data_IF_425641618792
#
_entry.id   IF_425641618792
#
_cell.length_a   1.000
_cell.length_b   1.000
_cell.length_c   1.000
_cell.angle_alpha   90.00
_cell.angle_beta   90.00
_cell.angle_gamma   90.00
#
_symmetry.space_group_name_H-M   'P 1'
#
loop_
_entity.id
_entity.type
_entity.pdbx_description
1 polymer ?
2 non-polymer ?
3 non-polymer ?
4 water ?
#
# COMPACT_ATOMS: atom_id res chain seq x y z
CA UNK A 1 -5.52 -3.19 -17.01
C UNK A 1 -5.02 -1.75 -17.02
N UNK A 2 -4.87 -1.18 -15.82
CA UNK A 2 -4.30 0.14 -15.65
C UNK A 2 -2.79 0.07 -15.76
N UNK A 3 -2.19 1.18 -16.17
CA UNK A 3 -0.75 1.19 -16.33
C UNK A 3 -0.07 1.30 -14.96
N UNK A 4 0.91 0.44 -14.74
CA UNK A 4 1.72 0.41 -13.52
C UNK A 4 3.12 0.85 -13.90
N UNK A 5 3.77 1.75 -13.15
CA UNK A 5 3.30 2.39 -11.92
C UNK A 5 2.12 3.31 -12.16
N UNK A 6 1.20 3.30 -11.21
CA UNK A 6 -0.02 4.07 -11.29
C UNK A 6 -0.03 5.12 -10.18
N UNK A 7 -0.48 6.31 -10.52
CA UNK A 7 -0.66 7.38 -9.55
C UNK A 7 -2.15 7.64 -9.36
N UNK A 8 -2.63 7.43 -8.14
CA UNK A 8 -4.00 7.74 -7.76
C UNK A 8 -4.00 9.01 -6.93
N UNK A 9 -4.42 10.16 -7.46
CA UNK A 9 -4.52 11.35 -6.62
C UNK A 9 -5.54 11.10 -5.52
N UNK A 10 -5.27 11.66 -4.34
CA UNK A 10 -6.15 11.59 -3.17
C UNK A 10 -6.53 13.03 -2.87
N UNK A 11 -7.60 13.54 -3.47
CA UNK A 11 -7.84 15.00 -3.40
C UNK A 11 -8.08 15.48 -1.98
N UNK A 12 -7.31 16.48 -1.59
CA UNK A 12 -7.38 17.00 -0.24
C UNK A 12 -6.75 16.09 0.79
N UNK A 13 -5.98 15.10 0.35
CA UNK A 13 -5.31 14.22 1.26
C UNK A 13 -6.24 13.16 1.82
N UNK A 14 -5.71 12.47 2.81
CA UNK A 14 -6.48 11.43 3.47
C UNK A 14 -7.09 11.95 4.76
N UNK A 15 -8.03 11.19 5.27
CA UNK A 15 -8.82 11.58 6.43
C UNK A 15 -9.33 10.27 7.04
N UNK A 16 -9.55 10.20 8.33
CA UNK A 16 -10.16 9.01 8.88
C UNK A 16 -11.50 8.75 8.22
N UNK A 17 -11.78 7.46 8.03
CA UNK A 17 -12.97 6.89 7.39
C UNK A 17 -12.81 6.80 5.88
N UNK A 18 -11.68 7.22 5.33
CA UNK A 18 -11.41 7.02 3.91
C UNK A 18 -10.85 5.63 3.67
N UNK A 19 -11.49 4.90 2.77
CA UNK A 19 -11.15 3.53 2.44
C UNK A 19 -10.64 3.50 1.00
N UNK A 20 -9.40 3.04 0.83
CA UNK A 20 -8.79 2.83 -0.47
C UNK A 20 -8.90 1.35 -0.80
N UNK A 21 -9.33 1.04 -2.01
CA UNK A 21 -9.41 -0.35 -2.46
C UNK A 21 -8.61 -0.52 -3.73
N UNK A 22 -7.71 -1.49 -3.72
CA UNK A 22 -6.88 -1.83 -4.88
C UNK A 22 -7.20 -3.28 -5.26
N UNK A 23 -7.58 -3.50 -6.51
CA UNK A 23 -7.79 -4.84 -7.03
C UNK A 23 -6.76 -5.10 -8.11
N UNK A 24 -6.14 -6.28 -8.08
CA UNK A 24 -5.23 -6.64 -9.15
C UNK A 24 -4.93 -8.11 -9.07
N UNK A 25 -3.99 -8.54 -9.89
CA UNK A 25 -3.52 -9.92 -9.91
C UNK A 25 -2.01 -9.88 -9.86
N UNK A 26 -1.43 -10.69 -8.99
CA UNK A 26 0.02 -10.75 -8.93
C UNK A 26 0.55 -11.44 -10.18
N UNK A 27 1.62 -10.90 -10.75
CA UNK A 27 2.24 -11.53 -11.92
C UNK A 27 2.80 -12.90 -11.56
N UNK A 28 3.00 -13.76 -12.56
CA UNK A 28 3.29 -15.18 -12.25
C UNK A 28 4.59 -15.42 -11.51
N UNK A 29 5.64 -14.65 -11.75
CA UNK A 29 6.89 -14.85 -11.03
C UNK A 29 7.25 -13.57 -10.32
N UNK A 30 6.42 -13.16 -9.35
CA UNK A 30 6.55 -11.81 -8.81
C UNK A 30 7.70 -11.71 -7.83
N UNK A 31 8.30 -10.54 -7.78
CA UNK A 31 9.33 -10.26 -6.79
C UNK A 31 8.89 -9.23 -5.76
N UNK A 32 8.14 -8.20 -6.16
CA UNK A 32 7.84 -7.11 -5.24
C UNK A 32 6.60 -6.36 -5.70
N UNK A 33 5.93 -5.73 -4.71
CA UNK A 33 4.81 -4.82 -4.92
C UNK A 33 5.05 -3.66 -3.98
N UNK A 34 4.63 -2.45 -4.36
CA UNK A 34 4.65 -1.35 -3.41
C UNK A 34 3.45 -0.44 -3.56
N UNK A 35 2.89 -0.07 -2.42
CA UNK A 35 1.98 1.07 -2.30
C UNK A 35 2.73 2.19 -1.60
N UNK A 36 2.64 3.40 -2.12
CA UNK A 36 3.31 4.56 -1.55
C UNK A 36 2.30 5.69 -1.37
N UNK A 37 1.87 5.90 -0.12
CA UNK A 37 1.07 7.08 0.21
C UNK A 37 2.04 8.23 0.40
N UNK A 38 1.98 9.23 -0.47
CA UNK A 38 3.01 10.25 -0.55
C UNK A 38 2.50 11.62 -0.11
N UNK A 39 3.39 12.34 0.58
CA UNK A 39 3.23 13.75 0.92
C UNK A 39 4.35 14.48 0.18
N UNK A 40 4.03 14.99 -1.00
CA UNK A 40 5.10 15.50 -1.86
C UNK A 40 6.12 14.41 -2.14
N UNK A 41 7.39 14.74 -1.95
CA UNK A 41 8.46 13.76 -2.11
C UNK A 41 8.56 12.77 -0.97
N UNK A 42 7.93 13.04 0.15
CA UNK A 42 7.99 12.11 1.27
C UNK A 42 7.00 10.97 1.06
N UNK A 43 7.33 9.82 1.64
CA UNK A 43 6.43 8.68 1.62
C UNK A 43 5.92 8.49 3.02
N UNK A 44 4.66 8.88 3.26
CA UNK A 44 4.09 8.71 4.58
C UNK A 44 3.94 7.24 4.96
N UNK A 45 3.55 6.40 4.02
CA UNK A 45 3.32 4.97 4.29
C UNK A 45 3.67 4.22 3.02
N UNK A 46 4.74 3.43 3.14
CA UNK A 46 5.22 2.51 2.09
C UNK A 46 4.85 1.13 2.58
N UNK A 47 4.09 0.42 1.76
CA UNK A 47 3.63 -0.95 2.03
C UNK A 47 4.21 -1.82 0.93
N UNK A 48 5.12 -2.74 1.29
CA UNK A 48 6.02 -3.35 0.32
C UNK A 48 6.13 -4.87 0.52
N UNK A 49 5.22 -5.62 -0.07
CA UNK A 49 5.41 -7.08 -0.17
C UNK A 49 6.65 -7.44 -0.96
N UNK A 50 7.49 -8.27 -0.35
CA UNK A 50 8.69 -8.82 -0.96
C UNK A 50 8.54 -10.34 -1.03
N UNK A 51 8.57 -10.88 -2.24
CA UNK A 51 8.34 -12.31 -2.44
C UNK A 51 9.59 -13.17 -2.22
N UNK A 52 10.78 -12.57 -2.20
CA UNK A 52 12.01 -13.31 -2.01
C UNK A 52 13.06 -12.38 -1.42
N UNK A 53 13.00 -12.20 -0.12
CA UNK A 53 14.05 -11.52 0.62
C UNK A 53 14.76 -12.64 1.38
N UNK A 54 15.92 -13.04 0.88
CA UNK A 54 16.66 -14.16 1.48
C UNK A 54 15.77 -15.40 1.63
N UNK A 55 15.00 -15.67 0.58
CA UNK A 55 14.15 -16.85 0.46
C UNK A 55 12.99 -16.85 1.43
N UNK A 56 12.61 -15.68 1.91
CA UNK A 56 11.44 -15.49 2.74
C UNK A 56 10.52 -14.46 2.11
N UNK A 57 9.25 -14.61 2.35
CA UNK A 57 8.24 -13.64 1.92
C UNK A 57 7.88 -12.77 3.11
N UNK A 58 7.93 -11.46 2.91
CA UNK A 58 7.71 -10.54 4.02
C UNK A 58 7.07 -9.27 3.47
N UNK A 59 6.29 -8.61 4.30
CA UNK A 59 5.80 -7.26 3.99
C UNK A 59 6.61 -6.28 4.81
N UNK A 60 7.25 -5.34 4.13
CA UNK A 60 8.00 -4.28 4.79
C UNK A 60 7.21 -2.99 4.68
N UNK A 61 7.07 -2.30 5.81
CA UNK A 61 6.41 -0.98 5.84
C UNK A 61 7.38 0.05 6.41
N UNK A 62 7.32 1.26 5.89
CA UNK A 62 8.24 2.31 6.33
C UNK A 62 7.71 3.65 5.86
N UNK A 63 8.45 4.68 6.22
CA UNK A 63 8.23 6.08 5.87
C UNK A 63 9.55 6.65 5.37
N UNK A 64 9.46 7.49 4.35
CA UNK A 64 10.62 8.15 3.76
C UNK A 64 10.47 9.65 3.95
N UNK A 65 11.43 10.27 4.64
CA UNK A 65 11.38 11.69 4.95
C UNK A 65 12.69 12.31 4.46
N UNK A 66 12.59 13.35 3.63
CA UNK A 66 13.79 14.00 3.10
C UNK A 66 14.75 13.00 2.46
N UNK A 67 14.18 12.03 1.74
CA UNK A 67 14.90 10.98 1.01
C UNK A 67 15.51 9.92 1.92
N UNK A 68 15.21 9.90 3.20
CA UNK A 68 15.74 8.91 4.12
C UNK A 68 14.63 7.97 4.59
N UNK A 69 14.84 6.67 4.40
CA UNK A 69 13.97 5.68 4.99
C UNK A 69 14.19 5.60 6.49
N UNK A 70 13.09 5.38 7.22
CA UNK A 70 13.11 5.25 8.65
C UNK A 70 13.22 3.81 9.10
N UNK A 71 12.67 3.55 10.28
CA UNK A 71 12.68 2.20 10.85
C UNK A 71 11.64 1.34 10.19
N UNK A 72 12.06 0.19 9.67
CA UNK A 72 11.12 -0.70 9.01
C UNK A 72 10.24 -1.40 10.04
N UNK A 73 8.98 -1.62 9.66
CA UNK A 73 8.06 -2.49 10.38
C UNK A 73 7.76 -3.69 9.50
N UNK A 74 7.97 -4.89 10.02
CA UNK A 74 7.90 -6.09 9.19
C UNK A 74 6.79 -7.03 9.64
N UNK A 75 6.11 -7.63 8.66
CA UNK A 75 5.01 -8.56 8.88
C UNK A 75 5.27 -9.80 8.03
N UNK A 76 5.43 -10.96 8.69
CA UNK A 76 5.64 -12.23 8.02
C UNK A 76 4.36 -12.89 7.55
N UNK A 77 3.19 -12.45 8.05
CA UNK A 77 1.96 -12.91 7.44
C UNK A 77 1.93 -12.37 6.02
N UNK A 78 1.78 -13.25 5.03
CA UNK A 78 2.02 -12.89 3.65
C UNK A 78 0.91 -13.44 2.80
N UNK A 79 -0.14 -12.65 2.56
CA UNK A 79 -1.35 -13.16 1.93
C UNK A 79 -1.34 -13.14 0.41
N UNK A 80 -0.28 -12.65 -0.22
CA UNK A 80 -0.19 -12.57 -1.66
C UNK A 80 0.41 -13.85 -2.20
N UNK A 81 0.02 -14.17 -3.44
CA UNK A 81 0.48 -15.37 -4.11
C UNK A 81 0.72 -15.06 -5.58
N UNK A 82 1.89 -15.44 -6.09
CA UNK A 82 2.16 -15.23 -7.51
C UNK A 82 1.03 -15.80 -8.35
N UNK A 83 0.64 -15.03 -9.35
CA UNK A 83 -0.35 -15.45 -10.29
C UNK A 83 -1.79 -15.25 -9.86
N UNK A 84 -2.05 -14.80 -8.61
CA UNK A 84 -3.42 -14.84 -8.15
C UNK A 84 -4.00 -13.46 -7.85
N UNK A 85 -5.32 -13.33 -8.04
CA UNK A 85 -5.99 -12.06 -7.77
C UNK A 85 -6.06 -11.75 -6.29
N UNK A 86 -5.95 -10.45 -6.01
CA UNK A 86 -5.98 -9.96 -4.65
C UNK A 86 -6.83 -8.69 -4.57
N UNK A 87 -7.19 -8.38 -3.33
CA UNK A 87 -7.82 -7.12 -2.98
C UNK A 87 -7.05 -6.57 -1.79
N UNK A 88 -6.56 -5.34 -1.89
CA UNK A 88 -5.99 -4.62 -0.75
C UNK A 88 -6.96 -3.52 -0.38
N UNK A 89 -7.35 -3.47 0.88
CA UNK A 89 -8.14 -2.37 1.43
C UNK A 89 -7.28 -1.66 2.47
N UNK A 90 -7.12 -0.35 2.30
CA UNK A 90 -6.42 0.47 3.27
C UNK A 90 -7.45 1.44 3.84
N UNK A 91 -7.76 1.29 5.12
CA UNK A 91 -8.69 2.17 5.80
C UNK A 91 -7.87 3.14 6.63
N UNK A 92 -8.09 4.43 6.42
CA UNK A 92 -7.44 5.42 7.24
C UNK A 92 -8.24 5.54 8.54
N UNK A 93 -7.59 5.24 9.65
CA UNK A 93 -8.16 5.46 10.96
C UNK A 93 -7.44 6.61 11.64
N UNK A 94 -7.94 7.09 12.77
CA UNK A 94 -7.34 8.30 13.35
C UNK A 94 -5.86 8.18 13.64
N UNK A 95 -5.39 7.03 14.06
CA UNK A 95 -4.01 6.90 14.48
C UNK A 95 -3.19 5.92 13.67
N UNK A 96 -3.79 5.28 12.66
CA UNK A 96 -3.04 4.36 11.82
C UNK A 96 -3.75 4.15 10.51
N UNK A 97 -2.98 3.67 9.52
CA UNK A 97 -3.54 2.99 8.37
C UNK A 97 -3.82 1.54 8.77
N UNK A 98 -4.98 1.03 8.38
CA UNK A 98 -5.36 -0.34 8.69
C UNK A 98 -5.52 -1.09 7.38
N UNK A 99 -4.76 -2.17 7.19
CA UNK A 99 -4.70 -2.85 5.90
C UNK A 99 -5.30 -4.24 6.04
N UNK A 100 -6.21 -4.56 5.14
CA UNK A 100 -6.77 -5.91 5.00
C UNK A 100 -6.50 -6.39 3.58
N UNK A 101 -6.16 -7.65 3.43
CA UNK A 101 -5.97 -8.25 2.12
C UNK A 101 -6.94 -9.41 1.99
N UNK A 102 -7.67 -9.44 0.89
CA UNK A 102 -8.63 -10.51 0.65
C UNK A 102 -9.57 -10.66 1.85
N UNK A 103 -10.01 -9.50 2.38
CA UNK A 103 -10.99 -9.39 3.45
C UNK A 103 -10.47 -9.82 4.82
N UNK A 104 -9.18 -10.11 4.95
CA UNK A 104 -8.61 -10.47 6.24
C UNK A 104 -7.65 -9.40 6.71
N UNK A 105 -7.85 -8.94 7.94
CA UNK A 105 -6.96 -7.95 8.51
C UNK A 105 -5.52 -8.45 8.46
N UNK A 106 -4.64 -7.56 8.02
CA UNK A 106 -3.23 -7.87 7.88
C UNK A 106 -2.34 -7.10 8.84
N UNK A 107 -2.43 -5.78 8.85
CA UNK A 107 -1.54 -4.99 9.69
C UNK A 107 -2.10 -3.60 9.89
N UNK A 108 -1.55 -2.91 10.88
CA UNK A 108 -1.77 -1.47 11.07
C UNK A 108 -0.42 -0.78 11.06
N UNK A 109 -0.41 0.46 10.60
CA UNK A 109 0.80 1.28 10.53
C UNK A 109 0.47 2.63 11.16
N UNK A 110 1.08 2.89 12.31
CA UNK A 110 0.84 4.14 13.04
C UNK A 110 1.30 5.33 12.21
N UNK A 111 0.52 6.41 12.26
CA UNK A 111 0.86 7.61 11.49
C UNK A 111 2.13 8.26 12.03
N UNK A 112 3.16 8.27 11.19
CA UNK A 112 4.39 9.02 11.45
C UNK A 112 4.28 10.41 10.85
N UNK A 113 3.77 10.49 9.64
CA UNK A 113 3.42 11.75 8.97
C UNK A 113 2.02 12.11 9.41
N UNK A 114 1.90 13.23 10.10
CA UNK A 114 0.68 13.56 10.84
C UNK A 114 -0.20 14.55 10.11
N UNK A 115 0.30 15.19 9.07
CA UNK A 115 -0.47 16.10 8.24
C UNK A 115 -1.22 15.26 7.20
N UNK A 116 -2.29 14.60 7.68
CA UNK A 116 -2.98 13.64 6.82
C UNK A 116 -3.52 14.31 5.57
N UNK A 117 -3.99 15.54 5.67
CA UNK A 117 -4.55 16.18 4.50
C UNK A 117 -3.49 16.61 3.49
N UNK A 118 -2.21 16.37 3.76
CA UNK A 118 -1.16 16.61 2.79
C UNK A 118 -0.69 15.33 2.10
N UNK A 119 -1.24 14.19 2.49
CA UNK A 119 -0.90 12.89 1.89
C UNK A 119 -1.85 12.71 0.71
N UNK A 120 -1.48 13.30 -0.42
CA UNK A 120 -2.51 13.48 -1.45
C UNK A 120 -2.21 12.73 -2.74
N UNK A 121 -1.37 11.70 -2.67
CA UNK A 121 -1.17 10.80 -3.79
C UNK A 121 -0.92 9.41 -3.24
N UNK A 122 -1.38 8.40 -3.99
CA UNK A 122 -1.01 7.01 -3.77
C UNK A 122 -0.37 6.48 -5.04
N UNK A 123 0.88 6.05 -4.93
CA UNK A 123 1.53 5.33 -6.02
C UNK A 123 1.38 3.82 -5.83
N UNK A 124 1.16 3.13 -6.94
CA UNK A 124 1.05 1.68 -6.96
C UNK A 124 2.05 1.16 -7.97
N UNK A 125 2.99 0.32 -7.51
CA UNK A 125 4.05 -0.14 -8.39
C UNK A 125 4.34 -1.62 -8.13
N UNK A 126 5.07 -2.21 -9.07
CA UNK A 126 5.59 -3.54 -8.92
C UNK A 126 4.86 -4.57 -9.76
N UNK A 127 4.96 -5.81 -9.30
CA UNK A 127 4.75 -6.98 -10.16
C UNK A 127 3.30 -7.44 -10.11
N UNK A 128 2.43 -6.55 -10.58
CA UNK A 128 1.00 -6.81 -10.62
C UNK A 128 0.43 -6.38 -11.95
N UNK A 129 -0.70 -6.98 -12.27
CA UNK A 129 -1.66 -6.44 -13.22
C UNK A 129 -2.68 -5.70 -12.36
N UNK A 130 -2.81 -4.42 -12.58
CA UNK A 130 -3.67 -3.57 -11.76
C UNK A 130 -5.03 -3.45 -12.43
N UNK A 131 -6.08 -3.87 -11.74
CA UNK A 131 -7.42 -3.84 -12.27
C UNK A 131 -8.13 -2.53 -11.91
N UNK A 132 -8.05 -2.10 -10.66
CA UNK A 132 -8.71 -0.87 -10.26
C UNK A 132 -8.08 -0.34 -8.98
N UNK A 133 -8.22 0.95 -8.81
CA UNK A 133 -7.75 1.64 -7.61
C UNK A 133 -8.72 2.78 -7.37
N UNK A 134 -9.34 2.79 -6.20
CA UNK A 134 -10.36 3.79 -5.93
C UNK A 134 -10.47 4.02 -4.43
N UNK A 135 -11.27 5.02 -4.07
CA UNK A 135 -11.52 5.34 -2.68
C UNK A 135 -12.98 5.67 -2.46
N UNK A 136 -13.37 5.57 -1.20
CA UNK A 136 -14.71 5.93 -0.76
C UNK A 136 -14.68 6.20 0.74
N UNK A 137 -15.73 6.85 1.24
CA UNK A 137 -15.85 7.13 2.66
C UNK A 137 -16.79 6.10 3.28
N UNK A 138 -16.38 5.56 4.42
CA UNK A 138 -17.24 4.63 5.11
C UNK A 138 -17.71 5.26 6.41
X LIG B 1 12.36 0.58 -1.93
X LIG B 1 12.42 1.68 -2.69
X LIG B 1 16.30 0.45 5.01
X LIG B 1 15.90 0.84 3.76
X LIG B 1 16.46 0.21 2.65
X LIG B 1 14.73 -0.60 0.78
X LIG B 1 12.79 0.49 1.81
X LIG B 1 12.04 0.42 0.50
X LIG B 1 11.16 0.23 -3.70
X LIG B 1 9.47 -1.42 -4.40
X LIG B 1 8.52 -1.34 -6.59
X LIG B 1 14.11 -0.44 -0.54
X LIG B 1 17.24 -0.53 5.19
X LIG B 1 13.06 0.51 -0.62
X LIG B 1 11.58 -0.37 -2.49
X LIG B 1 10.24 -0.34 -4.75
X LIG B 1 8.61 -1.91 -5.36
X LIG B 1 9.29 -0.25 -6.92
X LIG B 1 10.15 0.27 -5.98
X LIG B 1 17.78 -1.15 4.08
X LIG B 1 17.41 -0.76 2.78
X LIG B 1 11.88 0.32 3.00
X LIG B 1 7.83 -2.97 -5.06
X LIG B 1 9.17 0.30 -8.13
X LIG B 1 7.67 -1.83 -7.54
X LIG B 1 11.68 1.48 -3.78
X LIG B 1 13.71 -0.64 1.87
X LIG B 1 12.59 0.44 4.20
X LIG B 1 11.31 -0.75 0.36
X LIG B 1 15.02 -0.48 -1.61
X LIG B 1 15.91 0.72 0.99
X LIG B 1 15.52 1.28 6.51
X LIG B 1 15.25 1.51 3.65
X LIG B 1 15.21 -1.44 0.85
X LIG B 1 13.22 1.35 1.88
X LIG B 1 11.39 1.14 0.47
X LIG B 1 9.51 -1.80 -3.55
X LIG B 1 13.64 -1.26 -0.71
X LIG B 1 17.52 -0.76 6.04
X LIG B 1 13.53 1.36 -0.54
X LIG B 1 11.38 -1.21 -2.16
X LIG B 1 10.67 1.02 -6.17
X LIG B 1 18.39 -1.84 4.19
X LIG B 1 17.80 -1.15 2.04
X LIG B 1 11.47 -0.57 2.96
X LIG B 1 11.20 1.00 2.97
X LIG B 1 13.39 0.67 4.05
X LIG B 1 11.72 -1.28 -0.17
X LIG B 1 14.77 -1.06 -2.17
X LIG C 1 11.62 -4.16 -2.60
X LIG C 1 12.83 -3.52 -3.81
X LIG C 1 13.60 -3.11 -4.57
#
# INVERSE_FOLDING_TARGET
PLIVPYNLPLPGGVVPRMLITILGTVKPNANRIALDFQRGNDVAFHFNPRFNENNRRVIVCNTKLDNNWGREERQSVFPFESGKPFKIQVLVEPDHFKVAVNDAHLLQYNHRVKKLNEISKLGISGDIDLTSASYTMI
KOE N1 N3 C4 C5 C6 C7 C8 C10 C13 C15 C17 C20 C1 C11 C12 C14 C16 C18 C19 C2 C3 C9 F1 F2 F3 N2 O1 O2 O3 O4 S1 BR1 H51 H71 H81 H101 H151 H201 H11 H111 H121 H191 H21 H31 H92 H91 H22 H32 H41
SCN S C N
#
